data_IF_527544865860
#
_entry.id   IF_527544865860
#
_cell.length_a   1.000
_cell.length_b   1.000
_cell.length_c   1.000
_cell.angle_alpha   90.00
_cell.angle_beta   90.00
_cell.angle_gamma   90.00
#
_symmetry.space_group_name_H-M   'P 1'
#
loop_
_entity.id
_entity.type
_entity.pdbx_description
1 polymer ?
#
# COMPACT_ATOMS: atom_id res chain seq x y z
N UNK A 1 50.42 -10.42 44.21
CA UNK A 1 51.01 -11.17 43.05
C UNK A 1 50.19 -10.56 41.86
N UNK A 2 50.26 -9.63 41.05
CA UNK A 2 50.17 -8.84 39.64
C UNK A 2 49.95 -10.00 38.49
N UNK A 3 48.86 -9.72 38.27
CA UNK A 3 48.42 -10.24 36.55
C UNK A 3 49.15 -10.39 35.46
N UNK A 4 50.42 -10.63 34.81
CA UNK A 4 50.94 -10.25 33.92
C UNK A 4 49.89 -9.81 32.66
N UNK A 5 49.94 -8.54 31.85
CA UNK A 5 48.90 -8.45 30.57
C UNK A 5 50.01 -9.20 29.31
N UNK A 6 48.96 -10.04 28.62
CA UNK A 6 49.73 -11.06 27.38
C UNK A 6 49.52 -9.53 26.44
N UNK A 7 51.08 -9.31 26.15
CA UNK A 7 51.77 -8.95 25.31
C UNK A 7 51.33 -9.15 23.98
N UNK A 8 50.03 -8.09 23.08
CA UNK A 8 49.59 -8.24 21.76
C UNK A 8 50.90 -8.75 21.06
N UNK A 9 50.37 -9.94 20.13
CA UNK A 9 51.67 -9.90 19.14
C UNK A 9 52.00 -9.52 18.01
N UNK A 10 53.29 -9.36 17.47
CA UNK A 10 53.01 -8.60 15.80
C UNK A 10 52.29 -9.39 14.92
N UNK A 11 52.44 -10.66 14.89
CA UNK A 11 51.31 -10.57 13.84
C UNK A 11 49.58 -10.25 14.05
N UNK A 12 49.42 -9.96 15.03
CA UNK A 12 47.85 -9.66 15.57
C UNK A 12 48.23 -8.53 14.96
N UNK A 13 48.74 -7.37 15.30
CA UNK A 13 48.84 -5.92 15.09
C UNK A 13 49.00 -5.62 13.03
N UNK A 14 49.79 -6.78 12.53
CA UNK A 14 50.12 -6.67 11.41
C UNK A 14 48.28 -6.88 10.52
N UNK A 15 47.99 -8.19 11.49
CA UNK A 15 46.48 -8.47 10.90
C UNK A 15 45.41 -7.36 11.32
N UNK A 16 45.19 -6.62 11.92
CA UNK A 16 44.33 -5.49 12.47
C UNK A 16 44.82 -4.33 11.63
N UNK A 17 46.04 -3.77 10.92
CA UNK A 17 46.34 -2.92 10.18
C UNK A 17 45.99 -3.03 8.45
N UNK A 18 46.15 -4.81 8.11
CA UNK A 18 45.56 -5.15 7.37
C UNK A 18 43.98 -4.71 7.04
N UNK A 19 43.44 -4.75 7.87
CA UNK A 19 41.71 -5.01 7.96
C UNK A 19 41.34 -3.44 7.68
N UNK A 20 42.09 -2.57 8.62
CA UNK A 20 42.09 -0.94 8.18
C UNK A 20 42.39 -0.29 7.10
N UNK A 21 42.82 -1.23 6.62
CA UNK A 21 43.53 -0.16 4.98
C UNK A 21 42.89 -0.94 4.11
N UNK A 22 42.00 -2.42 4.25
CA UNK A 22 41.03 -2.81 3.32
C UNK A 22 39.53 -1.65 3.53
N UNK A 23 39.19 -1.60 4.98
CA UNK A 23 37.91 -0.63 5.09
C UNK A 23 38.62 0.87 4.74
N UNK A 24 39.64 1.05 4.74
CA UNK A 24 39.67 2.75 4.10
C UNK A 24 39.86 2.55 2.59
N UNK A 25 39.73 1.09 2.13
CA UNK A 25 39.86 1.46 0.42
C UNK A 25 38.60 1.46 0.18
N UNK A 26 37.60 0.67 0.62
CA UNK A 26 36.22 0.61 0.91
C UNK A 26 35.50 2.22 0.91
N UNK A 27 36.09 2.42 2.21
CA UNK A 27 35.64 4.21 2.20
C UNK A 27 35.74 4.86 1.23
N UNK A 28 37.03 4.94 0.60
CA UNK A 28 37.32 5.60 -0.65
C UNK A 28 36.67 5.47 -1.67
N UNK A 29 36.33 4.34 -1.99
CA UNK A 29 35.64 3.75 -3.05
C UNK A 29 34.38 4.07 -3.08
N UNK A 30 33.45 3.77 -2.20
CA UNK A 30 32.13 4.15 -1.75
C UNK A 30 32.07 6.06 -1.91
N UNK A 31 33.25 6.71 -1.08
CA UNK A 31 33.22 8.40 -1.50
C UNK A 31 33.57 8.57 -3.00
N UNK A 32 33.98 7.56 -3.91
CA UNK A 32 34.40 8.22 -5.42
C UNK A 32 33.32 7.95 -6.09
N UNK A 33 32.57 6.55 -5.57
CA UNK A 33 31.15 6.19 -6.37
C UNK A 33 29.57 7.50 -6.03
N UNK A 34 30.25 8.22 -4.70
CA UNK A 34 29.31 8.97 -4.50
C UNK A 34 29.27 10.68 -4.97
N UNK A 35 30.80 11.09 -5.22
CA UNK A 35 31.34 11.71 -6.12
C UNK A 35 30.91 11.76 -7.91
N UNK A 36 30.63 10.96 -8.20
CA UNK A 36 29.80 10.83 -9.24
C UNK A 36 28.38 11.03 -9.27
N UNK A 37 28.31 12.52 -8.63
CA UNK A 37 27.04 13.58 -8.88
C UNK A 37 26.30 13.63 -10.13
N UNK A 38 25.07 13.24 -9.79
CA UNK A 38 23.72 13.52 -10.84
C UNK A 38 23.99 14.70 -11.69
N UNK A 39 24.01 14.78 -12.63
CA UNK A 39 24.28 15.90 -13.53
C UNK A 39 22.82 16.85 -13.28
N UNK A 40 21.59 16.27 -13.00
CA UNK A 40 20.60 16.79 -12.37
C UNK A 40 20.56 17.40 -11.12
N UNK A 41 21.61 17.66 -10.34
CA UNK A 41 22.26 18.50 -9.07
C UNK A 41 22.75 19.39 -9.13
N UNK A 42 23.99 19.77 -10.32
CA UNK A 42 24.56 20.79 -11.34
C UNK A 42 23.91 21.94 -11.55
N UNK A 43 22.56 21.10 -12.52
CA UNK A 43 21.10 22.14 -13.25
C UNK A 43 20.53 22.53 -11.58
N UNK A 44 20.57 22.13 -10.99
CA UNK A 44 20.06 22.97 -9.84
C UNK A 44 20.28 24.08 -9.08
N UNK A 45 21.57 23.98 -8.67
CA UNK A 45 22.82 24.70 -8.52
C UNK A 45 23.01 26.14 -9.43
N UNK A 46 22.58 25.89 -10.52
CA UNK A 46 22.22 26.82 -11.49
C UNK A 46 20.71 27.58 -11.03
N UNK A 47 20.50 28.46 -10.58
CA UNK A 47 19.33 29.10 -10.71
C UNK A 47 18.76 29.48 -11.90
N UNK A 48 18.18 29.33 -13.04
CA UNK A 48 17.20 30.11 -13.96
C UNK A 48 17.25 31.22 -13.61
N UNK A 49 17.47 32.37 -14.19
CA UNK A 49 16.87 33.59 -14.48
C UNK A 49 15.33 33.47 -14.13
N UNK A 50 14.34 34.57 -14.09
CA UNK A 50 13.09 34.16 -13.40
C UNK A 50 12.75 34.25 -15.49
N UNK A 51 12.71 33.12 -16.00
CA UNK A 51 11.55 33.15 -17.06
C UNK A 51 9.89 33.38 -16.86
N UNK A 52 9.28 33.89 -16.73
CA UNK A 52 8.02 33.78 -17.09
C UNK A 52 7.39 32.74 -17.79
N UNK A 53 7.51 32.11 -17.03
CA UNK A 53 6.38 30.62 -17.87
C UNK A 53 5.29 30.82 -18.06
N UNK A 54 4.74 31.95 -19.07
CA UNK A 54 3.37 31.35 -19.45
C UNK A 54 2.68 30.26 -19.53
N UNK A 55 1.91 30.23 -18.90
CA UNK A 55 1.43 28.46 -18.40
C UNK A 55 0.85 27.88 -19.91
N UNK A 56 1.79 27.09 -20.66
CA UNK A 56 0.86 26.22 -21.57
C UNK A 56 -0.18 25.22 -21.08
N UNK A 57 -1.49 26.01 -21.28
CA UNK A 57 -2.30 25.16 -21.46
C UNK A 57 -2.54 23.96 -22.24
N UNK A 58 -2.20 23.66 -21.92
CA UNK A 58 -2.20 22.24 -22.59
C UNK A 58 -3.82 21.51 -22.02
N UNK A 59 -4.66 21.88 -23.15
CA UNK A 59 -6.27 21.78 -22.90
C UNK A 59 -6.42 20.00 -23.35
N UNK A 60 -6.35 19.33 -22.22
CA UNK A 60 -7.58 18.13 -22.05
C UNK A 60 -8.86 18.79 -21.38
N UNK A 61 -10.08 18.67 -21.43
CA UNK A 61 -11.08 18.69 -20.92
C UNK A 61 -11.49 18.71 -19.51
N UNK A 62 -11.57 19.77 -19.26
CA UNK A 62 -12.07 19.39 -17.55
C UNK A 62 -12.41 18.14 -17.13
N UNK A 63 -11.59 17.39 -16.12
CA UNK A 63 -11.99 16.03 -15.88
C UNK A 63 -13.07 15.70 -15.66
N UNK A 64 -13.17 14.76 -15.68
CA UNK A 64 -15.20 14.35 -15.23
C UNK A 64 -14.99 14.56 -13.74
N UNK A 65 -14.24 13.96 -13.00
CA UNK A 65 -13.85 14.10 -11.41
C UNK A 65 -14.09 15.76 -11.47
N UNK A 66 -13.95 16.80 -12.08
CA UNK A 66 -13.79 17.90 -11.48
C UNK A 66 -15.20 18.30 -11.23
N UNK A 67 -16.26 17.87 -11.93
CA UNK A 67 -17.80 18.23 -12.28
C UNK A 67 -18.55 17.81 -10.54
N UNK A 68 -18.13 16.76 -10.40
CA UNK A 68 -18.62 16.24 -8.88
C UNK A 68 -18.04 16.91 -7.58
N UNK A 69 -16.75 17.68 -7.75
CA UNK A 69 -16.95 18.58 -6.29
C UNK A 69 -17.43 19.85 -6.15
N UNK A 70 -18.46 19.53 -5.04
CA UNK A 70 -19.54 20.89 -5.05
C UNK A 70 -19.22 21.81 -4.45
N UNK A 71 -19.90 23.14 -4.14
CA UNK A 71 -19.84 23.59 -3.22
C UNK A 71 -21.01 23.41 -1.88
N UNK A 72 -20.24 23.86 -0.95
CA UNK A 72 -20.26 23.63 0.43
C UNK A 72 -20.73 24.33 1.36
N UNK A 73 -21.78 25.31 2.29
CA UNK A 73 -21.85 26.07 3.19
C UNK A 73 -20.95 25.96 4.34
N UNK A 74 -19.73 27.08 4.32
CA UNK A 74 -19.49 26.88 5.15
C UNK A 74 -17.46 26.89 4.92
N UNK A 75 -17.54 26.37 3.14
CA UNK A 75 -15.94 26.34 2.40
C UNK A 75 -16.25 27.13 1.32
N UNK A 76 -14.92 28.53 1.65
CA UNK A 76 -14.64 29.40 0.79
C UNK A 76 -14.02 28.75 0.03
N UNK A 77 -14.04 28.51 -2.29
CA UNK A 77 -13.01 28.25 -3.04
C UNK A 77 -11.72 29.35 -2.55
N UNK A 78 -10.55 28.49 -2.40
CA UNK A 78 -9.40 29.72 -2.18
C UNK A 78 -8.56 29.38 -4.06
N UNK A 79 -9.19 28.74 -4.79
CA UNK A 79 -8.64 28.18 -5.96
C UNK A 79 -9.85 27.58 -7.36
N UNK A 80 -9.61 27.39 -8.33
CA UNK A 80 -10.25 27.15 -9.38
C UNK A 80 -9.69 25.55 -9.00
N UNK A 81 -10.66 24.91 -9.74
CA UNK A 81 -10.60 23.00 -9.92
C UNK A 81 -9.26 22.86 -10.78
N UNK A 82 -8.52 22.42 -10.07
CA UNK A 82 -7.46 21.94 -10.55
C UNK A 82 -7.11 20.14 -11.10
N UNK A 83 -6.94 20.02 -12.04
CA UNK A 83 -7.04 18.39 -12.59
C UNK A 83 -6.10 18.05 -13.65
N UNK A 84 -5.85 16.36 -13.06
CA UNK A 84 -4.47 15.56 -13.12
C UNK A 84 -4.50 14.06 -13.38
N UNK A 85 -3.75 13.82 -14.50
CA UNK A 85 -3.79 12.80 -15.58
C UNK A 85 -2.53 11.81 -15.15
N UNK A 86 -2.60 10.99 -15.77
CA UNK A 86 -1.51 10.03 -15.28
C UNK A 86 0.13 10.50 -15.34
N UNK A 87 0.56 11.36 -16.69
CA UNK A 87 1.43 12.01 -17.14
C UNK A 87 1.75 13.19 -15.91
N UNK A 88 1.01 13.65 -15.12
CA UNK A 88 1.15 15.20 -14.42
C UNK A 88 0.68 14.86 -13.07
N UNK A 89 0.28 13.60 -12.23
CA UNK A 89 -0.29 13.19 -11.10
C UNK A 89 1.43 13.47 -10.29
N UNK A 90 2.40 13.43 -10.74
CA UNK A 90 3.27 13.50 -9.53
C UNK A 90 3.47 14.42 -9.55
N UNK A 91 3.75 15.54 -10.10
CA UNK A 91 3.91 17.01 -10.04
C UNK A 91 3.04 17.37 -8.62
N UNK A 92 1.64 17.16 -8.38
CA UNK A 92 0.61 17.58 -7.41
C UNK A 92 1.11 16.31 -6.05
N UNK A 93 1.56 15.68 -6.07
CA UNK A 93 1.44 14.33 -5.16
C UNK A 93 3.08 14.76 -4.36
N UNK A 94 3.94 15.17 -5.19
CA UNK A 94 5.42 14.88 -4.73
C UNK A 94 5.79 13.99 -4.79
N UNK A 95 5.39 13.03 -5.97
CA UNK A 95 6.39 11.88 -6.88
C UNK A 95 5.71 10.64 -6.06
N UNK A 96 4.61 10.79 -5.30
CA UNK A 96 4.05 9.67 -4.84
C UNK A 96 3.13 9.19 -5.76
N UNK A 97 2.89 8.93 -7.20
CA UNK A 97 1.73 8.59 -7.90
C UNK A 97 2.18 7.45 -8.27
N UNK A 98 3.43 6.57 -8.32
CA UNK A 98 3.40 5.13 -8.40
C UNK A 98 2.30 4.28 -7.70
N UNK A 99 1.79 5.20 -6.53
CA UNK A 99 0.46 3.99 -5.48
C UNK A 99 -0.72 3.90 -6.59
N UNK A 100 -1.06 4.93 -7.35
CA UNK A 100 -1.87 5.42 -7.42
C UNK A 100 -1.88 5.22 -9.19
N UNK A 101 -1.01 5.07 -10.00
CA UNK A 101 -0.56 4.80 -10.85
C UNK A 101 -0.66 3.07 -11.49
N UNK A 102 0.24 2.25 -10.49
CA UNK A 102 0.17 1.16 -10.50
C UNK A 102 -1.65 0.19 -9.75
N UNK A 103 -2.02 0.88 -9.40
CA UNK A 103 -3.93 0.41 -9.05
C UNK A 103 -4.18 0.79 -10.17
N UNK A 104 -3.89 2.12 -11.63
CA UNK A 104 -5.10 1.82 -12.70
C UNK A 104 -5.51 2.89 -12.91
N UNK A 105 -5.27 4.11 -11.81
CA UNK A 105 -5.47 5.51 -12.02
C UNK A 105 -5.79 5.87 -13.18
N UNK A 106 -6.81 6.92 -13.25
CA UNK A 106 -7.41 7.50 -14.73
C UNK A 106 -7.15 9.14 -14.54
N UNK A 107 -7.71 9.90 -13.47
CA UNK A 107 -7.92 11.19 -13.24
C UNK A 107 -8.04 11.33 -12.17
N UNK A 108 -7.17 12.84 -11.57
CA UNK A 108 -7.74 13.22 -10.45
C UNK A 108 -7.86 14.48 -10.28
N UNK A 109 -9.14 15.00 -9.98
CA UNK A 109 -9.46 16.44 -9.37
C UNK A 109 -9.55 17.16 -7.83
N UNK A 110 -8.74 18.43 -7.80
CA UNK A 110 -8.24 19.11 -6.61
C UNK A 110 -8.88 20.50 -6.53
N UNK A 111 -9.43 20.55 -5.28
CA UNK A 111 -9.69 21.86 -4.44
C UNK A 111 -9.51 22.23 -3.30
N UNK A 112 -9.07 23.38 -3.21
CA UNK A 112 -8.58 23.98 -1.78
C UNK A 112 -9.61 25.05 -1.47
N UNK A 113 -10.02 25.21 -0.15
CA UNK A 113 -10.82 25.68 0.26
C UNK A 113 -10.56 26.19 1.92
N UNK A 114 -11.03 27.36 2.59
CA UNK A 114 -10.61 28.03 3.77
C UNK A 114 -12.09 27.54 4.24
N UNK A 115 -12.17 26.75 5.58
CA UNK A 115 -12.95 26.35 6.83
C UNK A 115 -13.15 27.38 7.61
N UNK A 116 -13.06 28.17 8.48
CA UNK A 116 -12.53 28.75 9.35
C UNK A 116 -11.04 29.27 9.51
N UNK A 117 -10.59 28.97 10.44
CA UNK A 117 -8.94 28.77 10.12
C UNK A 117 -7.95 28.05 9.59
N UNK A 118 -8.56 27.12 8.94
CA UNK A 118 -8.60 26.10 8.48
C UNK A 118 -8.55 26.14 6.92
N UNK A 119 -7.38 25.41 6.04
CA UNK A 119 -6.98 25.36 4.90
C UNK A 119 -7.55 23.84 4.81
N UNK A 120 -8.47 23.72 4.26
CA UNK A 120 -8.72 22.12 3.14
C UNK A 120 -9.03 21.94 1.91
N UNK A 121 -8.32 21.57 1.44
CA UNK A 121 -7.77 20.29 0.49
C UNK A 121 -8.91 19.03 0.11
N UNK A 122 -9.57 19.13 -1.20
CA UNK A 122 -10.19 17.86 -1.18
C UNK A 122 -9.61 17.51 -2.81
N UNK A 123 -9.22 15.98 -2.51
CA UNK A 123 -8.89 15.34 -3.71
C UNK A 123 -9.88 14.54 -3.99
N UNK A 124 -10.10 14.35 -5.43
CA UNK A 124 -11.20 12.96 -6.04
C UNK A 124 -10.12 12.47 -6.77
N UNK A 125 -10.20 11.19 -6.95
CA UNK A 125 -9.50 10.52 -7.73
C UNK A 125 -10.42 9.01 -8.64
N UNK A 126 -10.47 9.69 -9.99
CA UNK A 126 -11.28 8.28 -10.44
C UNK A 126 -10.26 7.24 -10.93
N UNK A 127 -10.32 5.93 -10.04
CA UNK A 127 -9.36 4.60 -9.74
C UNK A 127 -9.62 3.78 -11.52
N UNK A 128 -10.85 4.06 -12.02
CA UNK A 128 -11.51 2.81 -13.24
C UNK A 128 -12.19 1.90 -12.79
N UNK A 129 -11.78 1.47 -11.60
CA UNK A 129 -12.70 0.51 -10.69
C UNK A 129 -12.77 0.31 -9.33
N UNK A 130 -13.99 -0.11 -8.66
CA UNK A 130 -14.16 -0.08 -7.30
C UNK A 130 -12.87 -0.73 -6.17
N UNK A 131 -12.49 -1.71 -7.05
CA UNK A 131 -11.17 -2.49 -6.48
C UNK A 131 -9.94 -2.10 -6.40
N UNK A 132 -9.90 -1.09 -7.31
CA UNK A 132 -8.50 0.15 -7.58
C UNK A 132 -9.14 1.23 -6.67
N UNK A 133 -10.03 1.72 -6.34
CA UNK A 133 -9.94 2.55 -5.32
C UNK A 133 -10.06 2.08 -3.94
N UNK A 134 -10.39 0.91 -3.69
CA UNK A 134 -9.76 0.14 -2.34
C UNK A 134 -8.43 -0.12 -2.13
N UNK A 135 -7.34 -0.85 -3.49
CA UNK A 135 -6.30 -0.89 -3.27
C UNK A 135 -6.17 0.31 -2.78
N UNK A 136 -6.06 1.63 -3.18
CA UNK A 136 -4.91 3.07 -3.02
C UNK A 136 -5.42 3.38 -1.36
N UNK A 137 -6.78 3.21 -0.91
CA UNK A 137 -7.54 3.38 0.55
C UNK A 137 -7.24 2.66 1.65
N UNK A 138 -6.87 1.35 1.08
CA UNK A 138 -6.65 0.59 1.92
C UNK A 138 -5.05 0.37 2.22
N UNK A 139 -4.29 0.86 1.42
CA UNK A 139 -2.43 1.00 1.45
C UNK A 139 -2.34 1.92 2.18
N UNK A 140 -2.98 2.98 1.90
CA UNK A 140 -2.99 4.58 2.73
C UNK A 140 -3.62 4.46 3.93
N UNK A 141 -4.14 3.50 4.73
CA UNK A 141 -4.74 3.42 5.61
C UNK A 141 -3.89 3.04 6.97
N UNK A 142 -3.53 3.91 7.89
CA UNK A 142 -2.90 4.09 9.06
C UNK A 142 -3.09 3.09 9.60
N UNK A 143 -2.42 2.18 10.56
CA UNK A 143 -2.50 1.79 11.99
C UNK A 143 -3.46 2.58 12.72
N UNK A 144 -4.61 1.78 13.84
CA UNK A 144 -5.39 2.28 14.34
C UNK A 144 -6.11 3.43 13.83
N UNK A 145 -6.09 3.80 12.34
CA UNK A 145 -6.91 4.89 12.31
C UNK A 145 -8.61 4.55 12.52
N UNK A 146 -9.48 5.64 13.26
CA UNK A 146 -10.83 5.44 13.11
C UNK A 146 -11.54 4.89 12.14
N UNK A 147 -12.32 4.16 11.77
CA UNK A 147 -13.41 4.01 11.34
C UNK A 147 -14.66 5.02 11.49
N UNK A 148 -15.17 5.65 10.20
CA UNK A 148 -16.42 6.15 10.27
C UNK A 148 -17.17 5.76 9.26
N UNK A 149 -18.88 6.32 9.97
CA UNK A 149 -19.90 5.60 9.63
C UNK A 149 -20.47 5.91 8.45
N UNK A 150 -19.21 6.66 7.36
CA UNK A 150 -19.52 7.27 6.22
C UNK A 150 -20.01 6.69 4.80
N UNK A 151 -18.98 5.43 4.61
CA UNK A 151 -19.09 4.36 3.29
C UNK A 151 -18.48 3.19 4.30
N UNK A 152 -18.97 2.49 3.46
CA UNK A 152 -18.23 0.77 3.96
C UNK A 152 -16.25 0.60 3.95
N UNK A 153 -15.90 1.75 3.66
CA UNK A 153 -14.32 2.26 3.54
C UNK A 153 -14.46 3.60 3.72
N UNK A 154 -14.19 4.03 4.94
CA UNK A 154 -14.12 5.52 5.70
C UNK A 154 -13.34 5.11 6.98
N UNK A 155 -12.15 5.94 6.72
CA UNK A 155 -11.77 6.29 7.93
C UNK A 155 -11.06 8.08 8.05
N UNK A 156 -11.08 8.37 9.56
CA UNK A 156 -10.48 9.55 9.82
C UNK A 156 -9.19 9.34 10.39
N UNK A 157 -8.46 10.74 10.02
CA UNK A 157 -7.27 11.13 10.91
C UNK A 157 -7.69 12.03 11.38
N UNK A 158 -6.75 12.95 12.70
CA UNK A 158 -6.80 13.96 13.47
C UNK A 158 -7.32 15.14 12.46
N UNK A 159 -7.30 15.70 11.17
CA UNK A 159 -7.44 16.22 10.42
C UNK A 159 -7.47 15.86 8.85
N UNK A 160 -8.31 14.69 8.67
CA UNK A 160 -8.73 14.42 7.61
C UNK A 160 -9.67 13.11 7.34
N UNK A 161 -10.29 12.95 6.57
CA UNK A 161 -11.22 12.46 6.16
C UNK A 161 -10.83 11.33 4.59
N UNK A 162 -11.10 10.19 4.67
CA UNK A 162 -10.42 9.24 3.76
C UNK A 162 -11.90 7.85 3.26
N UNK A 163 -12.00 8.40 2.07
CA UNK A 163 -13.18 6.78 1.90
C UNK A 163 -13.01 6.90 0.12
N UNK A 164 -14.31 5.64 0.03
CA UNK A 164 -14.05 5.03 -1.15
C UNK A 164 -15.79 5.26 -1.56
N UNK A 165 -16.22 5.57 -3.49
CA UNK A 165 -17.33 5.50 -3.35
C UNK A 165 -17.28 4.61 -4.80
N UNK A 166 -17.82 3.31 -4.90
CA UNK A 166 -17.48 3.19 -6.41
C UNK A 166 -16.44 3.12 -6.72
N UNK A 167 -16.21 3.46 -7.99
CA UNK A 167 -14.39 3.90 -8.29
C UNK A 167 -13.76 4.61 -8.08
N UNK A 168 -14.22 5.43 -7.37
CA UNK A 168 -13.90 6.61 -6.56
C UNK A 168 -13.29 6.73 -5.39
N UNK A 169 -12.20 7.38 -5.35
CA UNK A 169 -11.21 7.66 -3.76
C UNK A 169 -10.83 9.34 -3.74
N UNK A 170 -11.11 9.25 -2.48
CA UNK A 170 -11.31 10.68 -1.97
C UNK A 170 -10.64 11.16 -0.46
N UNK A 171 -10.14 11.99 -0.71
CA UNK A 171 -9.05 12.63 0.53
C UNK A 171 -9.60 13.78 0.60
N UNK A 172 -10.16 14.79 1.93
CA UNK A 172 -10.36 15.77 2.56
C UNK A 172 -9.29 15.92 3.54
N UNK A 173 -8.40 16.85 3.30
CA UNK A 173 -7.30 17.11 4.30
C UNK A 173 -7.21 18.26 4.96
N UNK A 174 -6.98 18.94 5.78
CA UNK A 174 -6.85 19.95 6.99
C UNK A 174 -5.67 20.54 6.79
N UNK A 175 -4.99 21.76 6.96
CA UNK A 175 -3.72 21.38 6.77
C UNK A 175 -3.24 21.45 8.93
N UNK A 176 -4.22 21.31 9.48
CA UNK A 176 -4.15 21.35 11.36
C UNK A 176 -5.31 20.69 11.48
N UNK A 177 -5.55 20.04 12.63
CA UNK A 177 -6.77 19.70 13.39
C UNK A 177 -7.26 20.96 14.31
N UNK A 178 -8.52 20.87 14.38
CA UNK A 178 -9.46 21.80 14.95
C UNK A 178 -10.47 21.42 15.95
N UNK A 179 -11.14 22.22 16.68
CA UNK A 179 -12.29 21.64 17.27
C UNK A 179 -13.36 21.90 16.25
N UNK A 180 -14.61 21.34 16.35
CA UNK A 180 -15.77 21.30 15.08
C UNK A 180 -14.58 20.47 13.47
N UNK A 181 -13.39 20.54 13.04
CA UNK A 181 -13.09 20.36 12.07
C UNK A 181 -13.75 19.39 11.37
N UNK A 182 -13.80 18.25 12.14
CA UNK A 182 -14.27 16.24 11.77
C UNK A 182 -15.56 16.89 11.18
N UNK A 183 -16.69 17.43 11.92
CA UNK A 183 -18.20 17.47 11.58
C UNK A 183 -17.89 18.20 10.67
N UNK A 184 -17.26 19.11 10.04
CA UNK A 184 -17.45 19.92 8.92
C UNK A 184 -16.96 19.57 7.67
N UNK A 185 -16.04 18.43 8.12
CA UNK A 185 -15.04 17.75 6.84
C UNK A 185 -16.62 16.45 6.38
N UNK A 186 -17.27 15.65 7.42
CA UNK A 186 -18.36 15.15 7.79
C UNK A 186 -19.21 15.67 6.20
N UNK A 187 -19.42 16.92 6.83
CA UNK A 187 -21.03 17.72 6.01
C UNK A 187 -20.14 17.81 4.55
N UNK A 188 -18.52 18.29 4.39
CA UNK A 188 -18.29 18.48 2.63
C UNK A 188 -18.42 17.23 2.46
N UNK A 189 -17.65 15.88 2.95
CA UNK A 189 -17.83 14.71 2.31
C UNK A 189 -19.42 14.33 2.10
N UNK A 190 -20.41 14.28 2.63
CA UNK A 190 -22.10 13.94 2.67
C UNK A 190 -22.16 14.50 1.62
N UNK A 191 -21.79 16.01 1.17
CA UNK A 191 -22.26 16.38 -0.28
C UNK A 191 -21.88 15.95 -1.43
N UNK A 192 -20.14 15.90 -1.01
CA UNK A 192 -19.63 14.99 -2.27
C UNK A 192 -19.92 13.90 -2.68
N UNK A 193 -20.09 12.66 -1.88
CA UNK A 193 -20.83 11.78 -1.41
C UNK A 193 -22.20 11.59 -2.58
N UNK A 194 -23.35 12.86 -2.22
CA UNK A 194 -24.95 12.48 -3.38
C UNK A 194 -23.99 13.41 -4.49
N UNK A 195 -23.13 13.57 -4.80
CA UNK A 195 -23.30 14.55 -6.36
C UNK A 195 -22.19 13.38 -7.06
N UNK A 196 -21.55 12.29 -6.34
CA UNK A 196 -20.79 10.60 -6.87
C UNK A 196 -21.87 10.15 -7.44
N UNK A 197 -22.04 9.32 -8.61
CA UNK A 197 -22.14 8.21 -9.20
C UNK A 197 -22.55 7.22 -8.28
N UNK A 198 -23.38 6.27 -7.99
CA UNK A 198 -23.67 5.21 -7.00
C UNK A 198 -23.48 4.25 -8.46
N UNK A 199 -22.22 3.56 -8.35
CA UNK A 199 -21.83 2.44 -8.77
C UNK A 199 -22.35 1.36 -8.38
N UNK A 200 -23.24 0.76 -7.23
CA UNK A 200 -23.75 -0.23 -6.58
C UNK A 200 -23.09 -0.55 -5.44
N UNK A 201 -23.33 -1.80 -4.69
CA UNK A 201 -22.96 -1.53 -3.15
C UNK A 201 -21.39 -2.18 -2.83
N UNK A 202 -20.55 -1.21 -2.78
CA UNK A 202 -19.09 -1.69 -2.68
C UNK A 202 -18.66 -2.97 -1.76
N UNK A 203 -18.31 -3.99 -2.10
CA UNK A 203 -18.24 -5.52 -1.71
C UNK A 203 -17.22 -5.22 -0.09
N UNK A 204 -17.49 -5.90 0.45
CA UNK A 204 -16.93 -5.94 1.98
C UNK A 204 -15.88 -6.92 1.97
N UNK A 205 -14.33 -6.84 1.78
CA UNK A 205 -13.14 -7.14 1.46
C UNK A 205 -13.03 -8.39 2.77
N UNK A 206 -13.76 -8.11 4.30
CA UNK A 206 -13.76 -8.50 5.39
C UNK A 206 -14.83 -9.90 5.50
N UNK A 207 -15.71 -10.02 4.46
CA UNK A 207 -16.88 -10.76 4.62
C UNK A 207 -15.93 -11.77 3.65
N UNK A 208 -14.96 -11.82 2.95
CA UNK A 208 -13.98 -12.90 2.58
C UNK A 208 -13.25 -13.63 3.17
N UNK A 209 -12.72 -12.74 4.57
CA UNK A 209 -11.85 -13.46 5.68
C UNK A 209 -12.65 -14.13 6.73
N UNK A 210 -11.68 -15.01 7.48
CA UNK A 210 -12.18 -16.04 9.06
C UNK A 210 -12.67 -14.42 9.70
N UNK A 211 -13.20 -14.11 10.40
CA UNK A 211 -13.12 -13.39 11.40
C UNK A 211 -12.20 -12.92 12.61
N UNK A 212 -12.50 -14.51 13.11
CA UNK A 212 -11.33 -15.12 14.37
C UNK A 212 -10.02 -14.49 14.24
N UNK A 213 -9.83 -13.89 15.00
CA UNK A 213 -8.09 -13.10 14.84
C UNK A 213 -7.53 -12.15 13.80
N UNK A 214 -8.91 -11.99 13.11
CA UNK A 214 -8.16 -11.27 11.81
C UNK A 214 -8.23 -9.92 12.46
N UNK A 215 -7.25 -9.00 11.95
CA UNK A 215 -7.11 -7.34 12.72
C UNK A 215 -7.56 -6.95 11.55
N UNK A 216 -9.10 -6.25 11.76
CA UNK A 216 -9.73 -5.56 10.63
C UNK A 216 -9.28 -4.36 10.04
N UNK A 217 -8.24 -3.73 10.59
CA UNK A 217 -7.86 -2.64 10.07
C UNK A 217 -6.28 -2.87 9.11
N UNK A 218 -5.94 -4.15 9.35
CA UNK A 218 -4.81 -4.72 8.43
C UNK A 218 -5.36 -5.28 7.26
N UNK A 219 -6.47 -5.20 6.89
CA UNK A 219 -7.27 -5.40 5.17
C UNK A 219 -6.31 -4.41 4.26
N UNK A 220 -5.79 -5.11 3.31
CA UNK A 220 -5.46 -4.37 2.32
C UNK A 220 -5.57 -5.13 0.86
N UNK A 221 -5.79 -4.21 0.28
CA UNK A 221 -5.94 -5.09 -1.13
C UNK A 221 -4.39 -4.58 -2.38
N UNK A 222 -3.52 -5.32 -2.38
CA UNK A 222 -2.16 -4.80 -3.46
C UNK A 222 -2.76 -5.09 -4.70
N UNK A 223 -2.07 -4.01 -5.43
CA UNK A 223 -2.76 -4.08 -6.92
C UNK A 223 -2.19 -4.56 -7.66
N UNK A 224 -0.53 -5.10 -7.58
CA UNK A 224 0.39 -5.28 -7.81
C UNK A 224 1.63 -5.70 -6.95
N UNK A 225 2.34 -7.01 -7.23
CA UNK A 225 3.59 -7.17 -7.08
C UNK A 225 3.48 -7.72 -5.55
N UNK A 226 2.04 -8.47 -5.45
CA UNK A 226 2.55 -8.59 -3.95
C UNK A 226 3.11 -9.94 -3.45
N UNK A 227 3.63 -9.44 -2.29
CA UNK A 227 5.00 -9.98 -1.38
C UNK A 227 6.47 -9.99 -2.25
N UNK A 228 6.69 -9.22 -3.23
CA UNK A 228 7.75 -9.02 -3.81
C UNK A 228 7.29 -10.17 -5.01
N UNK A 229 6.80 -10.65 -5.40
CA UNK A 229 6.56 -11.60 -6.79
C UNK A 229 6.09 -11.36 -7.72
N UNK A 230 6.43 -10.65 -8.44
CA UNK A 230 6.22 -10.00 -9.92
C UNK A 230 5.20 -10.51 -10.32
N UNK A 231 3.81 -9.97 -10.87
CA UNK A 231 2.92 -10.24 -11.62
C UNK A 231 1.67 -11.06 -10.60
N UNK A 232 2.23 -11.05 -9.54
CA UNK A 232 0.50 -11.52 -8.49
C UNK A 232 0.01 -10.04 -8.21
N UNK A 233 -1.12 -9.83 -9.09
CA UNK A 233 -2.02 -8.90 -8.77
C UNK A 233 -3.12 -8.89 -8.04
N UNK A 234 -3.89 -7.59 -7.73
CA UNK A 234 -5.44 -7.76 -7.10
C UNK A 234 -4.98 -8.86 -5.69
N UNK A 235 -4.59 -8.91 -5.21
CA UNK A 235 -4.38 -9.91 -3.91
C UNK A 235 -4.69 -9.18 -2.66
N UNK A 236 -5.91 -9.87 -1.52
CA UNK A 236 -6.25 -9.35 -0.75
C UNK A 236 -5.60 -10.16 0.54
N UNK A 237 -5.40 -9.33 1.61
CA UNK A 237 -4.40 -9.54 2.46
C UNK A 237 -5.09 -9.06 3.86
N UNK A 238 -4.86 -9.90 4.74
CA UNK A 238 -4.72 -9.53 6.51
C UNK A 238 -4.31 -10.71 7.41
N UNK A 239 -4.01 -9.65 8.18
CA UNK A 239 -3.16 -10.66 9.20
C UNK A 239 -3.95 -10.78 10.64
N UNK A 240 -3.50 -11.85 11.16
CA UNK A 240 -4.22 -12.67 12.15
C UNK A 240 -3.40 -12.72 12.94
N UNK A 241 -3.60 -12.46 14.56
CA UNK A 241 -2.97 -12.89 15.64
C UNK A 241 -3.50 -13.80 16.45
N UNK A 242 -3.44 -15.15 15.93
CA UNK A 242 -3.68 -16.44 16.55
C UNK A 242 -3.06 -16.84 17.89
N UNK A 243 -3.82 -17.69 18.60
CA UNK A 243 -3.10 -18.27 20.16
C UNK A 243 -2.00 -18.55 19.70
N UNK A 244 -1.60 -19.31 18.69
CA UNK A 244 -0.69 -20.38 18.16
C UNK A 244 0.55 -19.19 17.60
N UNK A 245 0.55 -17.93 17.49
CA UNK A 245 1.25 -17.34 16.36
C UNK A 245 0.88 -16.42 15.66
N UNK A 246 1.51 -15.80 15.18
CA UNK A 246 0.87 -14.69 13.84
C UNK A 246 1.03 -15.38 12.55
N UNK A 247 0.03 -14.79 11.69
CA UNK A 247 -0.01 -15.35 10.31
C UNK A 247 -0.55 -13.96 9.42
N UNK A 248 -0.19 -14.31 8.14
CA UNK A 248 -0.90 -13.42 7.07
C UNK A 248 -2.03 -14.42 6.14
N UNK A 249 -3.06 -13.80 6.31
CA UNK A 249 -3.95 -14.52 5.31
C UNK A 249 -4.41 -14.03 4.18
N UNK A 250 -3.76 -14.50 2.82
CA UNK A 250 -4.04 -13.54 1.19
C UNK A 250 -5.11 -14.96 0.51
N UNK A 251 -5.72 -14.11 -0.52
CA UNK A 251 -6.70 -14.24 -1.29
C UNK A 251 -6.89 -13.23 -2.57
N UNK A 252 -6.92 -14.24 -3.31
CA UNK A 252 -6.53 -13.53 -5.09
C UNK A 252 -7.99 -14.21 -5.82
N UNK A 253 -8.75 -13.50 -6.16
CA UNK A 253 -10.14 -14.11 -7.14
C UNK A 253 -9.58 -13.82 -8.53
N UNK A 254 -10.00 -14.73 -9.94
CA UNK A 254 -9.11 -14.89 -10.80
C UNK A 254 -10.68 -14.83 -11.89
N UNK A 255 -10.25 -14.36 -13.25
CA UNK A 255 -11.78 -14.95 -13.81
C UNK A 255 -11.83 -16.46 -14.10
N UNK A 256 -10.95 -16.99 -14.64
CA UNK A 256 -10.87 -18.72 -14.26
C UNK A 256 -9.85 -19.25 -13.60
N UNK A 257 -10.14 -20.84 -13.52
CA UNK A 257 -9.51 -21.63 -12.22
C UNK A 257 -8.02 -21.82 -13.09
N UNK A 258 -7.40 -22.02 -14.12
CA UNK A 258 -6.40 -21.73 -14.95
C UNK A 258 -5.37 -20.73 -14.42
N UNK A 259 -5.85 -19.86 -14.57
CA UNK A 259 -5.29 -18.57 -14.34
C UNK A 259 -4.96 -18.85 -12.42
N UNK A 260 -5.77 -18.66 -11.98
CA UNK A 260 -5.50 -18.99 -10.48
C UNK A 260 -4.67 -19.89 -10.39
N UNK A 261 -4.52 -21.50 -10.95
CA UNK A 261 -3.07 -22.14 -10.72
C UNK A 261 -1.94 -21.36 -11.35
N UNK A 262 -2.36 -21.11 -12.38
CA UNK A 262 -0.83 -20.21 -13.15
C UNK A 262 0.13 -19.57 -11.97
N UNK A 263 -1.10 -18.38 -11.23
CA UNK A 263 -0.60 -17.56 -10.49
C UNK A 263 -0.02 -18.26 -8.87
N UNK A 264 -0.60 -19.71 -8.36
CA UNK A 264 -0.46 -20.29 -7.64
C UNK A 264 1.29 -21.01 -7.88
N UNK A 265 1.15 -21.60 -9.11
CA UNK A 265 2.47 -22.17 -9.28
C UNK A 265 3.43 -21.25 -9.20
N UNK A 266 3.20 -19.90 -10.03
CA UNK A 266 4.40 -18.45 -10.05
C UNK A 266 4.20 -18.24 -8.59
N UNK A 267 3.78 -17.92 -7.87
CA UNK A 267 4.56 -18.03 -6.25
C UNK A 267 5.02 -18.88 -5.50
N UNK A 268 4.86 -20.64 -6.02
CA UNK A 268 5.35 -21.82 -5.51
C UNK A 268 6.73 -21.44 -5.97
N UNK A 269 6.74 -21.35 -7.07
CA UNK A 269 8.09 -21.28 -8.00
C UNK A 269 9.16 -20.19 -7.53
N UNK A 270 8.47 -18.68 -7.38
CA UNK A 270 9.23 -17.63 -6.48
C UNK A 270 9.43 -17.96 -5.19
N UNK A 271 8.75 -18.66 -4.23
CA UNK A 271 9.48 -19.39 -2.74
C UNK A 271 10.46 -19.98 -3.26
N UNK A 272 10.47 -21.05 -3.87
CA UNK A 272 11.60 -21.88 -3.87
C UNK A 272 12.66 -21.34 -4.62
N UNK A 273 12.57 -20.53 -5.54
CA UNK A 273 14.32 -19.61 -5.75
C UNK A 273 14.55 -18.77 -5.11
N UNK A 274 13.96 -18.17 -3.78
CA UNK A 274 13.81 -17.73 -2.81
C UNK A 274 14.62 -17.97 -1.45
N UNK A 275 14.70 -19.75 -1.35
CA UNK A 275 15.42 -20.42 -0.59
C UNK A 275 14.06 -21.12 0.41
N UNK A 276 12.90 -20.73 0.19
CA UNK A 276 12.14 -21.73 0.82
C UNK A 276 12.24 -23.29 0.40
N UNK A 277 12.31 -24.33 1.62
CA UNK A 277 12.04 -25.71 1.50
C UNK A 277 10.44 -26.29 1.22
N UNK A 278 9.80 -27.07 0.22
CA UNK A 278 8.71 -27.38 0.42
C UNK A 278 8.92 -28.74 1.55
N UNK A 279 7.85 -29.07 2.19
CA UNK A 279 7.53 -29.78 3.51
C UNK A 279 5.91 -30.08 3.41
N UNK A 280 5.84 -31.65 4.18
CA UNK A 280 4.54 -31.90 4.07
C UNK A 280 4.19 -32.04 5.85
N UNK A 281 3.52 -31.03 6.57
CA UNK A 281 3.98 -31.12 7.66
C UNK A 281 2.43 -32.24 7.86
N UNK A 282 2.42 -32.38 9.00
CA UNK A 282 1.34 -33.48 9.77
C UNK A 282 0.09 -32.70 9.86
N UNK A 283 -0.98 -33.37 9.31
CA UNK A 283 -2.35 -32.72 9.11
C UNK A 283 -2.55 -31.51 8.24
N UNK A 284 -1.64 -31.41 7.00
CA UNK A 284 -1.59 -30.73 5.95
C UNK A 284 -2.75 -31.07 5.02
N UNK A 285 -4.03 -30.55 4.39
CA UNK A 285 -4.92 -31.20 3.26
C UNK A 285 -3.86 -31.50 2.24
N UNK A 286 -4.13 -32.68 1.72
CA UNK A 286 -3.17 -32.20 0.23
C UNK A 286 -3.21 -31.26 -0.72
N UNK A 287 -4.41 -31.05 -1.06
CA UNK A 287 -4.20 -29.79 -1.69
C UNK A 287 -3.81 -28.33 -1.70
N UNK A 288 -3.16 -28.68 -0.49
CA UNK A 288 -2.50 -27.51 0.30
C UNK A 288 -0.82 -27.91 0.27
N UNK A 289 -0.02 -26.44 -0.93
CA UNK A 289 1.68 -26.55 -0.58
C UNK A 289 1.74 -25.83 0.15
N UNK A 290 2.80 -26.75 1.02
CA UNK A 290 3.72 -25.76 2.06
C UNK A 290 4.81 -25.91 2.32
N UNK A 291 5.22 -24.68 2.80
CA UNK A 291 7.01 -24.23 2.14
C UNK A 291 7.32 -23.35 3.31
N UNK A 292 8.63 -23.86 4.18
CA UNK A 292 8.95 -23.20 4.85
C UNK A 292 10.55 -22.30 4.57
N UNK A 293 11.09 -21.42 5.29
CA UNK A 293 12.15 -20.97 5.34
C UNK A 293 12.49 -20.26 6.74
N UNK A 294 13.23 -20.88 7.10
CA UNK A 294 13.55 -20.54 8.87
C UNK A 294 12.37 -20.86 9.59
N UNK A 295 11.61 -19.77 10.35
CA UNK A 295 10.42 -19.80 11.20
C UNK A 295 9.41 -19.18 10.56
N UNK A 296 9.51 -18.95 8.91
CA UNK A 296 8.11 -18.33 8.61
C UNK A 296 7.91 -19.77 7.71
N UNK A 297 6.46 -19.61 7.55
CA UNK A 297 5.37 -20.68 6.99
C UNK A 297 4.76 -20.39 5.70
N UNK A 298 4.95 -20.26 4.37
CA UNK A 298 3.99 -20.42 3.74
C UNK A 298 3.14 -21.27 3.33
N UNK A 299 1.87 -20.97 3.02
CA UNK A 299 0.96 -22.54 2.36
C UNK A 299 0.22 -22.04 1.43
N UNK A 300 0.15 -22.61 0.16
CA UNK A 300 -0.65 -21.93 -1.16
C UNK A 300 -1.73 -23.04 -1.27
N UNK A 301 -2.91 -22.87 -1.94
CA UNK A 301 -3.67 -23.66 -2.51
C UNK A 301 -4.89 -22.85 -3.38
N UNK A 302 -5.67 -23.72 -4.38
CA UNK A 302 -6.42 -23.27 -5.34
C UNK A 302 -7.90 -23.69 -4.98
N UNK A 303 -9.03 -22.97 -5.05
CA UNK A 303 -10.20 -23.75 -4.80
C UNK A 303 -10.75 -23.09 -6.12
N UNK A 304 -11.29 -23.67 -7.26
CA UNK A 304 -11.87 -22.69 -8.10
C UNK A 304 -11.17 -21.72 -8.82
N UNK A 305 -11.77 -20.64 -9.06
CA UNK A 305 -11.24 -19.58 -9.66
C UNK A 305 -10.44 -18.82 -8.57
N UNK A 306 -9.99 -19.25 -6.97
CA UNK A 306 -10.01 -18.65 -6.45
C UNK A 306 -7.87 -18.77 -5.60
N UNK A 307 -7.34 -18.32 -5.93
CA UNK A 307 -5.46 -18.17 -5.20
C UNK A 307 -5.80 -17.52 -3.81
N UNK A 308 -5.56 -18.90 -2.81
CA UNK A 308 -5.55 -18.62 -1.33
C UNK A 308 -4.78 -19.29 -0.49
N UNK A 309 -3.97 -18.53 0.49
CA UNK A 309 -3.32 -18.72 1.83
C UNK A 309 -2.91 -18.39 2.37
N UNK A 310 -2.03 -18.67 3.76
CA UNK A 310 -0.66 -18.43 4.43
C UNK A 310 0.76 -17.44 3.88
N UNK A 311 0.56 -16.41 4.60
CA UNK A 311 1.97 -15.42 4.23
C UNK A 311 2.86 -15.50 5.80
N UNK A 312 3.74 -15.42 5.59
CA UNK A 312 4.70 -14.93 6.86
C UNK A 312 4.40 -15.75 8.17
N UNK A 313 3.50 -17.18 8.19
CA UNK A 313 3.42 -17.55 9.44
C UNK A 313 4.47 -18.10 10.63
N UNK A 314 3.87 -17.63 11.55
CA UNK A 314 5.62 -17.86 12.61
C UNK A 314 5.26 -18.86 13.29
N UNK A 315 4.81 -19.39 13.06
CA UNK A 315 4.53 -21.28 13.43
C UNK A 315 3.96 -21.80 12.81
N UNK A 316 3.95 -23.22 12.58
CA UNK A 316 3.07 -24.06 12.07
C UNK A 316 1.67 -24.38 12.22
N UNK A 317 1.84 -24.59 13.30
CA UNK A 317 0.51 -24.50 14.07
C UNK A 317 -0.59 -23.35 13.55
N UNK A 318 0.05 -22.15 13.66
CA UNK A 318 -0.77 -20.65 12.76
C UNK A 318 -1.34 -20.70 11.71
N UNK A 319 -0.22 -21.50 11.03
CA UNK A 319 -0.58 -20.99 9.54
C UNK A 319 -1.34 -22.49 8.78
N UNK A 320 -1.29 -23.64 9.57
CA UNK A 320 -1.95 -24.45 9.53
C UNK A 320 -3.75 -24.54 9.81
N UNK A 321 -3.27 -24.29 11.18
CA UNK A 321 -5.04 -23.09 11.67
C UNK A 321 -5.86 -22.22 10.79
N UNK A 322 -4.88 -21.64 10.34
CA UNK A 322 -5.48 -19.94 9.10
C UNK A 322 -5.78 -20.75 8.19
N UNK A 323 -5.01 -21.88 7.31
CA UNK A 323 -4.88 -22.03 5.73
C UNK A 323 -6.21 -23.35 5.75
N UNK A 324 -6.52 -24.22 7.33
CA UNK A 324 -7.58 -24.76 7.28
C UNK A 324 -8.83 -23.89 7.43
N UNK A 325 -8.99 -22.90 8.16
CA UNK A 325 -9.83 -21.55 8.00
C UNK A 325 -10.47 -20.99 6.75
N UNK A 326 -9.23 -20.69 6.11
CA UNK A 326 -9.35 -19.94 4.60
C UNK A 326 -10.14 -20.83 3.91
N UNK A 327 -9.71 -22.22 3.96
CA UNK A 327 -10.24 -22.93 2.79
C UNK A 327 -11.63 -23.72 3.00
N UNK A 328 -12.12 -23.72 4.34
CA UNK A 328 -13.81 -23.78 4.77
C UNK A 328 -14.39 -22.11 4.51
N UNK A 329 -13.97 -21.29 4.64
CA UNK A 329 -14.34 -20.16 3.90
C UNK A 329 -14.69 -19.85 3.00
N UNK A 330 -13.97 -20.09 2.39
CA UNK A 330 -14.46 -20.18 0.82
C UNK A 330 -14.91 -21.01 0.12
N UNK A 331 -15.18 -22.76 1.02
CA UNK A 331 -16.28 -23.60 0.35
C UNK A 331 -17.45 -22.87 0.04
N UNK A 332 -18.18 -22.75 -1.21
CA UNK A 332 -19.55 -22.41 -1.34
C UNK A 332 -19.19 -20.46 -1.43
N UNK A 333 -18.50 -20.29 -1.53
CA UNK A 333 -18.59 -18.49 -1.82
C UNK A 333 -18.24 -18.82 -3.57
N UNK A 334 -19.22 -17.95 -4.10
CA UNK A 334 -19.07 -17.88 -5.42
C UNK A 334 -17.55 -17.43 -5.88
#
# INVERSE_FOLDING_TARGET
MARRKAKVGQAQKLTGYGILAVLGLITVWLLVQQSRFNPAVLVALQAPLPQERTQAASGRPLAATAAFIPEVAGFTPRAPVESFGPENLSDKINGKAELYLNAGFKEMSCRSFGSGEAFVEVYLYDMGAASNAYAVFSGQRRPGSLGIPLTANAYATANGLFFTQGRFYVEIVADRASEGLQSSLTAFATALLANLPSEGPTKDAAALFPKEGLALDSLRLCAADTFGCEGLTNMFTGEYDLKSGKATAFIARRDTPEQAQADAKRYLDFLAANGYQKVQPPGLPGDIQAFVLDNSFEMVFVQGPTLAGVHDGSSLEASLELAAKLQAALKGKP
#
